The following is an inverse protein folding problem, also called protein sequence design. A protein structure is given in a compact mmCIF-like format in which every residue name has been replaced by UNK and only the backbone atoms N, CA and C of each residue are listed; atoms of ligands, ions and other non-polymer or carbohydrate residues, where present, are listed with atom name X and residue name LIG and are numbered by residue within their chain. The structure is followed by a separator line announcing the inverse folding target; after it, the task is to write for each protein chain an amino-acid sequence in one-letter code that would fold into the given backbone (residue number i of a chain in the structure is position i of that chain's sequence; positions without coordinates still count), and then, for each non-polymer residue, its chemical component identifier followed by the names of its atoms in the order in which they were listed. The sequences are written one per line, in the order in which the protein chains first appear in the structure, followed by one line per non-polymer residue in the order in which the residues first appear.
data_IF_362066563404
#
_entry.id   IF_362066563404
#
_cell.length_a   1.000
_cell.length_b   1.000
_cell.length_c   1.000
_cell.angle_alpha   90.00
_cell.angle_beta   90.00
_cell.angle_gamma   90.00
#
_symmetry.space_group_name_H-M   'P 1'
#
loop_
_entity.id
_entity.type
_entity.pdbx_description
1 polymer ?
#
# COMPACT_ATOMS: atom_id res chain seq x y z
N UNK A 1 24.08 -70.84 6.67
CA UNK A 1 22.87 -71.51 5.53
C UNK A 1 22.12 -69.69 5.66
N UNK A 2 21.49 -69.65 4.56
CA UNK A 2 21.39 -68.48 4.12
C UNK A 2 19.69 -68.13 4.38
N UNK A 3 19.22 -67.76 5.68
CA UNK A 3 17.82 -67.21 6.41
C UNK A 3 17.73 -65.86 5.90
N UNK A 4 18.30 -64.79 5.40
CA UNK A 4 17.85 -63.70 5.50
C UNK A 4 17.48 -62.79 3.85
N UNK A 5 17.03 -64.33 3.15
CA UNK A 5 16.98 -63.84 1.33
C UNK A 5 15.26 -63.91 1.28
N UNK A 6 14.58 -63.39 1.98
CA UNK A 6 13.48 -63.37 1.69
C UNK A 6 12.28 -62.59 2.40
N UNK A 7 11.91 -61.42 1.79
CA UNK A 7 12.06 -60.13 2.54
C UNK A 7 10.19 -60.14 2.06
N UNK A 8 9.25 -60.37 3.43
CA UNK A 8 7.98 -60.83 3.63
C UNK A 8 7.08 -59.54 2.37
N UNK A 9 5.84 -60.10 1.29
CA UNK A 9 5.75 -59.39 0.78
C UNK A 9 4.55 -58.61 1.27
N UNK A 10 4.53 -57.70 1.82
CA UNK A 10 3.55 -56.58 2.36
C UNK A 10 2.31 -56.50 1.67
N UNK A 11 1.10 -57.05 1.63
CA UNK A 11 -0.09 -57.14 1.03
C UNK A 11 -0.30 -55.01 1.04
N UNK A 12 -0.49 -54.67 -0.11
CA UNK A 12 -1.08 -53.23 -0.86
C UNK A 12 -2.12 -52.99 0.17
N UNK A 13 -1.90 -51.63 0.73
CA UNK A 13 -2.77 -51.22 1.44
C UNK A 13 -3.90 -50.52 0.74
N UNK A 14 -5.42 -50.90 0.77
CA UNK A 14 -6.37 -50.43 0.82
C UNK A 14 -6.68 -49.30 0.05
N UNK A 15 -6.11 -48.40 0.65
CA UNK A 15 -6.15 -46.95 -0.13
C UNK A 15 -4.90 -46.84 -1.16
N UNK A 16 -4.14 -48.02 -1.58
CA UNK A 16 -3.22 -47.51 -2.91
C UNK A 16 -4.17 -48.58 -3.81
N UNK A 17 -4.91 -49.34 -3.50
CA UNK A 17 -6.17 -49.78 -4.21
C UNK A 17 -7.25 -48.68 -4.95
N UNK A 18 -7.28 -48.19 -3.92
CA UNK A 18 -8.45 -46.87 -4.40
C UNK A 18 -7.89 -45.24 -5.00
N UNK A 19 -6.48 -45.36 -5.05
CA UNK A 19 -5.77 -44.17 -5.84
C UNK A 19 -5.38 -44.70 -6.70
N UNK A 20 -5.14 -45.85 -7.03
CA UNK A 20 -4.98 -46.61 -8.61
C UNK A 20 -6.12 -46.58 -9.12
N UNK A 21 -7.19 -46.72 -8.91
CA UNK A 21 -8.72 -47.04 -9.44
C UNK A 21 -9.27 -45.83 -9.62
N UNK A 22 -9.14 -44.60 -9.57
CA UNK A 22 -9.53 -42.81 -9.50
C UNK A 22 -8.21 -42.45 -10.07
N UNK A 23 -7.02 -42.63 -9.53
CA UNK A 23 -6.03 -41.77 -9.98
C UNK A 23 -5.51 -42.12 -11.23
N UNK A 24 -5.59 -43.60 -11.81
CA UNK A 24 -4.54 -44.28 -13.09
C UNK A 24 -5.66 -44.21 -13.77
N UNK A 25 -6.85 -43.68 -14.13
CA UNK A 25 -7.63 -43.67 -15.54
C UNK A 25 -7.08 -42.60 -16.23
N UNK A 26 -7.07 -43.18 -17.56
CA UNK A 26 -6.28 -42.45 -18.44
C UNK A 26 -6.90 -40.74 -18.57
N UNK A 27 -8.61 -41.11 -18.16
CA UNK A 27 -9.17 -39.66 -18.42
C UNK A 27 -8.77 -39.12 -17.18
N UNK A 28 -8.66 -38.95 -16.29
CA UNK A 28 -8.47 -38.79 -14.64
C UNK A 28 -7.19 -38.14 -14.88
N UNK A 29 -5.81 -38.81 -15.47
CA UNK A 29 -4.51 -38.34 -15.57
C UNK A 29 -4.85 -37.28 -16.50
N UNK A 30 -5.22 -37.70 -18.18
CA UNK A 30 -4.76 -36.14 -19.33
C UNK A 30 -5.95 -34.66 -18.36
N UNK A 31 -7.17 -35.00 -17.48
CA UNK A 31 -7.70 -33.98 -17.11
C UNK A 31 -6.85 -33.45 -16.06
N UNK A 32 -6.07 -34.06 -15.13
CA UNK A 32 -5.23 -33.34 -14.22
C UNK A 32 -4.03 -32.56 -14.71
N UNK A 33 -3.55 -33.34 -15.53
CA UNK A 33 -2.60 -33.22 -16.45
C UNK A 33 -2.93 -31.58 -17.05
N UNK A 34 -3.99 -31.63 -17.89
CA UNK A 34 -4.55 -30.26 -18.29
C UNK A 34 -5.31 -29.38 -17.66
N UNK A 35 -5.60 -29.71 -15.96
CA UNK A 35 -5.51 -28.31 -15.17
C UNK A 35 -4.30 -27.57 -14.60
N UNK A 36 -3.58 -28.88 -14.27
CA UNK A 36 -2.36 -28.40 -13.63
C UNK A 36 -1.30 -27.23 -14.41
N UNK A 37 -1.10 -27.85 -15.95
CA UNK A 37 -0.90 -26.91 -17.18
C UNK A 37 -2.28 -25.12 -17.01
N UNK A 38 -2.95 -25.66 -17.76
CA UNK A 38 -3.77 -24.01 -16.82
C UNK A 38 -3.73 -23.95 -15.97
N UNK A 39 -3.79 -23.95 -14.62
CA UNK A 39 -3.11 -23.44 -13.54
C UNK A 39 -1.65 -22.55 -13.42
N UNK A 40 -0.29 -23.64 -14.09
CA UNK A 40 0.78 -23.09 -13.84
C UNK A 40 1.36 -22.75 -15.39
N UNK A 41 1.06 -22.71 -16.45
CA UNK A 41 1.25 -22.23 -17.73
C UNK A 41 0.37 -21.54 -18.17
N UNK A 42 -1.02 -21.10 -17.90
CA UNK A 42 -1.60 -20.49 -17.98
C UNK A 42 -2.26 -19.98 -17.61
N UNK A 43 -1.40 -18.63 -16.69
CA UNK A 43 -2.11 -17.16 -16.29
C UNK A 43 -1.85 -17.52 -14.75
N UNK A 44 -2.92 -18.10 -13.80
CA UNK A 44 -3.17 -18.12 -12.95
C UNK A 44 -2.29 -18.01 -11.67
N UNK A 45 -1.17 -17.43 -12.49
CA UNK A 45 0.02 -17.12 -11.58
C UNK A 45 -0.35 -16.36 -9.81
N UNK A 46 -0.70 -17.06 -8.54
CA UNK A 46 -1.01 -16.92 -7.70
C UNK A 46 -0.08 -15.51 -7.32
N UNK A 47 0.97 -15.52 -7.81
CA UNK A 47 1.64 -13.96 -7.20
C UNK A 47 1.15 -12.73 -8.49
N UNK A 48 0.18 -12.97 -9.78
CA UNK A 48 -0.46 -11.91 -10.39
C UNK A 48 -1.53 -11.22 -9.46
N UNK A 49 -2.38 -12.33 -8.69
CA UNK A 49 -3.25 -11.71 -8.00
C UNK A 49 -3.33 -11.76 -6.56
N UNK A 50 -2.18 -11.26 -6.19
CA UNK A 50 -1.65 -10.76 -5.38
C UNK A 50 -0.99 -9.52 -5.13
N UNK A 51 -0.33 -9.06 -6.39
CA UNK A 51 0.21 -7.97 -7.07
C UNK A 51 -0.99 -7.07 -7.11
N UNK A 52 -2.27 -7.60 -7.77
CA UNK A 52 -3.73 -7.01 -8.11
C UNK A 52 -4.10 -6.47 -7.03
N UNK A 53 -4.18 -7.33 -6.28
CA UNK A 53 -4.76 -7.06 -4.68
C UNK A 53 -4.00 -5.56 -3.85
N UNK A 54 -2.65 -6.11 -4.27
CA UNK A 54 -1.67 -4.44 -3.45
C UNK A 54 -1.93 -3.48 -3.70
N UNK A 55 -2.22 -3.81 -5.96
CA UNK A 55 -2.56 -2.54 -6.47
C UNK A 55 -4.35 -1.48 -6.11
N UNK A 56 -5.17 -2.67 -5.71
CA UNK A 56 -6.10 -2.08 -5.19
C UNK A 56 -6.19 -1.46 -3.82
N UNK A 57 -5.36 -1.82 -2.98
CA UNK A 57 -5.08 -1.51 -1.34
C UNK A 57 -4.51 -0.12 -1.50
N UNK A 58 -3.45 -0.06 -2.90
CA UNK A 58 -2.87 1.09 -2.92
C UNK A 58 -3.79 2.41 -3.45
N UNK A 59 -4.70 1.92 -4.23
CA UNK A 59 -5.52 2.76 -4.74
C UNK A 59 -7.03 3.42 -3.45
N UNK A 60 -7.43 2.42 -2.73
CA UNK A 60 -8.14 2.62 -1.85
C UNK A 60 -7.52 3.97 -0.57
N UNK A 61 -6.13 3.19 -0.67
CA UNK A 61 -5.40 3.90 0.62
C UNK A 61 -5.10 5.52 0.08
N UNK A 62 -5.10 5.62 -1.32
CA UNK A 62 -5.03 7.25 -2.14
C UNK A 62 -6.17 7.89 -2.12
N UNK A 63 -7.48 7.20 -2.75
CA UNK A 63 -8.67 7.51 -2.55
C UNK A 63 -9.18 8.40 -0.79
N UNK A 64 -8.21 7.34 0.32
CA UNK A 64 -8.80 7.54 2.03
C UNK A 64 -7.75 9.05 1.72
N UNK A 65 -7.18 9.24 1.75
CA UNK A 65 -5.65 10.08 1.41
C UNK A 65 -6.46 11.54 1.09
N UNK A 66 -6.81 11.22 -0.56
CA UNK A 66 -7.06 12.63 -0.73
C UNK A 66 -8.74 13.25 -0.64
N UNK A 67 -9.84 12.00 0.03
CA UNK A 67 -10.91 12.56 0.74
C UNK A 67 -10.47 13.30 2.00
N UNK A 68 -9.88 12.79 2.80
CA UNK A 68 -9.32 13.52 3.83
C UNK A 68 -8.83 14.87 4.15
N UNK A 69 -7.84 15.21 3.14
CA UNK A 69 -7.50 16.29 2.52
C UNK A 69 -8.26 16.93 1.86
N UNK A 70 -9.21 16.47 1.32
CA UNK A 70 -10.26 17.28 0.45
C UNK A 70 -11.31 18.10 1.90
N UNK A 71 -11.67 16.84 2.57
CA UNK A 71 -12.42 17.89 3.57
C UNK A 71 -11.92 18.58 4.55
N UNK A 72 -10.12 18.52 4.79
CA UNK A 72 -9.20 19.42 5.73
C UNK A 72 -9.30 20.72 4.82
N UNK A 73 -9.43 20.82 3.72
CA UNK A 73 -8.98 21.82 3.07
C UNK A 73 -10.49 22.48 2.92
N UNK A 74 -11.60 21.82 2.43
CA UNK A 74 -13.15 22.86 2.44
C UNK A 74 -13.73 22.83 3.57
N UNK A 75 -12.79 22.14 4.42
CA UNK A 75 -13.18 23.27 6.13
C UNK A 75 -12.52 24.13 6.14
N UNK A 76 -11.31 24.40 6.23
CA UNK A 76 -10.35 25.39 6.08
C UNK A 76 -10.59 26.44 5.40
N UNK A 77 -11.46 26.22 4.03
CA UNK A 77 -11.64 27.46 2.80
C UNK A 77 -13.66 27.67 3.31
N UNK A 78 -13.81 27.07 4.05
CA UNK A 78 -15.39 27.45 4.22
C UNK A 78 -14.95 28.44 5.77
N UNK A 79 -14.04 28.43 6.66
CA UNK A 79 -13.58 29.17 7.39
C UNK A 79 -13.00 30.61 6.73
N UNK A 80 -12.07 30.52 6.52
CA UNK A 80 -11.25 31.27 5.89
C UNK A 80 -12.80 32.33 4.90
N UNK A 81 -13.47 31.68 3.89
CA UNK A 81 -14.59 32.82 3.11
C UNK A 81 -15.62 33.09 3.88
N UNK A 82 -16.25 32.24 4.80
CA UNK A 82 -16.88 33.24 6.07
C UNK A 82 -16.52 34.21 6.80
N UNK A 83 -15.34 34.18 7.38
CA UNK A 83 -15.03 35.04 8.20
C UNK A 83 -13.73 35.99 7.38
N UNK A 84 -14.54 37.42 7.77
CA UNK A 84 -13.76 38.48 7.17
C UNK A 84 -12.63 38.50 7.78
N UNK A 85 -12.22 38.57 9.07
CA UNK A 85 -10.65 38.69 10.39
C UNK A 85 -9.78 37.41 9.90
N UNK A 86 -10.25 36.13 9.37
CA UNK A 86 -9.67 35.10 9.44
C UNK A 86 -8.82 35.69 8.03
N UNK A 87 -10.02 35.87 6.83
CA UNK A 87 -9.40 36.37 5.14
C UNK A 87 -7.64 37.25 5.41
N UNK A 88 -8.19 38.25 6.14
CA UNK A 88 -7.18 39.36 6.51
C UNK A 88 -6.38 38.87 6.94
N UNK A 89 -5.78 38.07 8.32
CA UNK A 89 -5.26 37.38 8.88
C UNK A 89 -3.86 36.40 7.93
N UNK A 90 -4.83 35.38 6.86
CA UNK A 90 -4.34 34.32 5.90
C UNK A 90 -3.35 35.49 5.40
N UNK A 91 -4.18 36.59 4.62
CA UNK A 91 -3.55 37.47 3.42
C UNK A 91 -2.09 38.18 3.98
N UNK A 92 -2.37 38.39 5.70
CA UNK A 92 -1.23 39.15 6.01
C UNK A 92 0.40 38.53 6.16
N UNK A 93 -0.31 37.21 6.82
CA UNK A 93 0.86 35.76 7.05
C UNK A 93 1.37 35.55 6.03
N UNK A 94 0.74 35.14 5.04
CA UNK A 94 0.92 34.39 3.71
C UNK A 94 1.44 35.37 2.70
N UNK A 95 0.43 36.17 2.22
CA UNK A 95 1.07 37.24 1.00
C UNK A 95 1.67 38.67 1.55
N UNK A 96 1.79 38.64 2.87
CA UNK A 96 2.10 39.95 3.40
C UNK A 96 1.34 41.77 2.72
N UNK A 97 -0.04 40.94 2.73
CA UNK A 97 -0.77 42.03 2.13
C UNK A 97 -1.17 43.37 3.06
N UNK A 98 -1.00 44.56 2.58
CA UNK A 98 -1.49 45.65 3.75
C UNK A 98 -2.28 46.64 3.15
N UNK A 99 -2.66 47.81 3.69
CA UNK A 99 -3.84 48.55 3.65
C UNK A 99 -3.06 49.86 3.24
N UNK A 100 -3.76 50.35 1.77
CA UNK A 100 -3.11 51.58 1.48
C UNK A 100 -2.13 52.57 2.41
N UNK A 101 -2.88 52.53 3.63
CA UNK A 101 -2.27 53.17 4.88
C UNK A 101 -1.65 52.91 6.07
N UNK A 102 -1.29 52.23 5.63
CA UNK A 102 -0.52 50.80 6.65
C UNK A 102 1.28 51.06 6.44
N UNK A 103 2.45 50.85 7.07
CA UNK A 103 3.63 50.54 7.02
C UNK A 103 4.14 49.39 7.74
N UNK A 104 4.60 48.26 6.79
CA UNK A 104 4.64 47.02 7.70
C UNK A 104 6.34 47.54 7.86
N UNK A 105 6.62 46.61 8.95
CA UNK A 105 8.04 46.22 8.74
C UNK A 105 8.43 44.85 9.42
N UNK A 106 9.61 44.59 8.28
CA UNK A 106 10.10 43.19 8.74
C UNK A 106 11.60 43.13 9.23
N UNK A 107 10.97 42.93 10.63
CA UNK A 107 12.50 42.37 11.56
C UNK A 107 13.62 41.62 10.75
N UNK A 108 14.54 42.31 10.05
CA UNK A 108 15.14 40.80 9.44
C UNK A 108 16.52 41.33 10.88
N UNK A 109 16.77 40.33 12.09
CA UNK A 109 17.54 40.49 12.84
C UNK A 109 18.91 39.72 12.09
N UNK A 110 19.55 40.42 11.29
CA UNK A 110 21.21 40.80 11.24
C UNK A 110 22.19 40.33 12.31
N UNK A 111 22.23 38.99 12.08
CA UNK A 111 22.85 38.28 13.18
C UNK A 111 24.64 39.26 13.18
N UNK A 112 24.75 39.78 12.53
CA UNK A 112 25.90 40.70 12.30
C UNK A 112 26.42 41.73 13.16
N UNK A 113 25.26 42.73 13.91
CA UNK A 113 25.47 43.60 15.28
C UNK A 113 25.64 42.97 16.73
N UNK A 114 25.26 41.88 16.80
CA UNK A 114 25.54 41.26 18.00
C UNK A 114 26.86 41.27 19.06
N UNK A 115 28.27 41.83 18.20
CA UNK A 115 29.00 41.41 18.58
C UNK A 115 29.94 42.84 19.48
N UNK A 116 29.36 44.23 19.46
CA UNK A 116 29.98 45.22 19.57
C UNK A 116 30.14 45.68 20.91
N UNK A 117 28.69 45.44 22.03
CA UNK A 117 28.38 46.02 23.26
C UNK A 117 29.02 45.31 24.34
N UNK A 118 29.65 43.66 24.11
CA UNK A 118 29.90 43.06 25.32
C UNK A 118 31.57 43.15 25.67
N UNK A 119 32.20 43.99 25.69
CA UNK A 119 33.53 44.39 25.73
C UNK A 119 33.79 45.98 26.49
N UNK A 120 33.38 46.11 27.73
CA UNK A 120 34.03 46.67 28.46
C UNK A 120 34.21 46.41 30.15
#
# INVERSE_FOLDING_TARGET
MDDDLIKPIKPKSPAMKFFRKYIIDKYFVTVFLFLVWMVFFDSTSFLVINEMNSEINKYEDQLAYYKSEYKKNDDFYRKLMNNKDEKEKYARENYFMKKPNEEIFILVVDSTHIKKSTEN
#
